data_IF_992500539823
#
_entry.id   IF_992500539823
#
_cell.length_a   1.000
_cell.length_b   1.000
_cell.length_c   1.000
_cell.angle_alpha   90.00
_cell.angle_beta   90.00
_cell.angle_gamma   90.00
#
_symmetry.space_group_name_H-M   'P 1'
#
loop_
_entity.id
_entity.type
_entity.pdbx_description
1 polymer ?
#
# COMPACT_ATOMS: atom_id res chain seq x y z
N UNK A 1 -3.61 1.54 47.65
CA UNK A 1 -3.75 0.97 46.10
C UNK A 1 -5.08 1.96 45.85
N UNK A 2 -4.71 2.51 44.62
CA UNK A 2 -5.30 2.58 43.37
C UNK A 2 -4.36 2.92 42.32
N UNK A 3 -4.56 2.48 41.65
CA UNK A 3 -3.75 3.04 39.99
C UNK A 3 -5.06 3.77 38.99
N UNK A 4 -4.40 4.78 39.03
CA UNK A 4 -4.91 5.69 37.73
C UNK A 4 -4.53 5.07 36.49
N UNK A 5 -4.57 4.13 35.94
CA UNK A 5 -4.77 3.21 34.18
C UNK A 5 -5.02 4.93 33.89
N UNK A 6 -4.13 4.61 32.54
CA UNK A 6 -4.35 5.64 31.67
C UNK A 6 -5.46 4.83 30.68
N UNK A 7 -6.29 6.02 30.63
CA UNK A 7 -7.43 5.36 29.42
C UNK A 7 -6.39 6.43 27.70
N UNK A 8 -5.95 5.73 27.28
CA UNK A 8 -5.44 5.01 25.93
C UNK A 8 -6.99 4.60 25.54
N UNK A 9 -8.19 5.97 25.13
CA UNK A 9 -8.80 5.66 24.40
C UNK A 9 -8.03 5.38 22.89
N UNK A 10 -8.08 4.41 22.67
CA UNK A 10 -7.59 3.93 21.01
C UNK A 10 -8.46 5.19 20.38
N UNK A 11 -8.31 6.68 19.77
CA UNK A 11 -9.26 7.39 19.00
C UNK A 11 -9.83 6.64 17.27
N UNK A 12 -11.03 6.11 17.23
CA UNK A 12 -11.71 5.64 15.67
C UNK A 12 -10.85 6.69 15.39
N UNK A 13 -10.69 6.29 13.90
CA UNK A 13 -10.88 7.18 12.97
C UNK A 13 -11.64 6.63 11.76
N UNK A 14 -11.68 7.63 11.15
CA UNK A 14 -12.96 7.89 9.67
C UNK A 14 -12.03 7.10 8.62
N UNK A 15 -12.65 6.44 8.31
CA UNK A 15 -12.27 6.29 6.73
C UNK A 15 -13.02 6.36 5.59
N UNK A 16 -12.82 6.78 4.26
CA UNK A 16 -13.26 7.19 3.00
C UNK A 16 -12.86 5.88 2.02
N UNK A 17 -14.01 5.70 1.76
CA UNK A 17 -13.51 4.98 0.12
C UNK A 17 -13.96 4.94 -1.04
N UNK A 18 -13.36 4.84 -2.22
CA UNK A 18 -13.50 5.52 -3.58
C UNK A 18 -13.37 4.25 -4.33
N UNK A 19 -14.12 4.45 -5.41
CA UNK A 19 -13.72 3.55 -6.64
C UNK A 19 -12.34 4.01 -7.57
N UNK A 20 -12.43 3.17 -8.48
CA UNK A 20 -11.24 3.31 -9.71
C UNK A 20 -11.87 4.95 -10.66
N UNK A 21 -12.91 5.38 -10.79
CA UNK A 21 -13.02 6.63 -10.68
C UNK A 21 -13.56 7.87 -10.07
N UNK A 22 -12.66 7.83 -8.83
CA UNK A 22 -12.72 8.69 -7.89
C UNK A 22 -13.98 8.66 -6.86
N UNK A 23 -14.94 7.97 -7.34
CA UNK A 23 -16.49 7.78 -6.84
C UNK A 23 -16.63 7.58 -5.51
N UNK A 24 -17.00 7.89 -4.38
CA UNK A 24 -17.04 8.18 -3.06
C UNK A 24 -18.05 6.64 -2.72
N UNK A 25 -17.47 5.49 -2.23
CA UNK A 25 -18.78 4.31 -2.19
C UNK A 25 -18.96 3.87 -0.90
N UNK A 26 -18.37 4.42 0.28
CA UNK A 26 -18.54 4.46 1.49
C UNK A 26 -17.31 5.24 2.85
N UNK A 27 -18.15 4.82 3.93
CA UNK A 27 -17.09 4.81 4.85
C UNK A 27 -17.57 4.14 6.23
N UNK A 28 -16.39 4.27 6.95
CA UNK A 28 -16.73 3.68 8.42
C UNK A 28 -15.80 4.31 9.67
N UNK A 29 -16.46 3.29 10.80
CA UNK A 29 -15.37 4.18 11.86
C UNK A 29 -14.87 3.08 12.66
N UNK A 30 -13.73 3.30 13.13
CA UNK A 30 -13.35 2.50 13.70
C UNK A 30 -11.36 2.36 14.15
N UNK A 31 -10.97 1.33 14.41
CA UNK A 31 -9.46 1.10 14.41
C UNK A 31 -8.71 1.01 13.21
N UNK A 32 -9.10 0.28 12.49
CA UNK A 32 -8.66 0.09 11.07
C UNK A 32 -10.16 0.27 10.26
N UNK A 33 -9.89 -0.09 8.58
CA UNK A 33 -10.72 -0.12 7.61
C UNK A 33 -11.29 -1.36 7.54
N UNK A 34 -13.39 -0.81 7.34
CA UNK A 34 -13.88 -1.86 7.30
C UNK A 34 -13.22 -3.27 6.48
N UNK A 35 -13.52 -4.55 5.92
CA UNK A 35 -12.80 -5.38 5.06
C UNK A 35 -13.56 -5.55 3.76
N UNK A 36 -14.52 -4.80 3.86
CA UNK A 36 -15.67 -5.56 2.56
C UNK A 36 -15.59 -3.93 1.88
N UNK A 37 -16.01 -2.83 2.42
CA UNK A 37 -15.51 -2.02 1.86
C UNK A 37 -14.11 -1.56 0.58
N UNK A 38 -12.75 -1.96 2.31
CA UNK A 38 -11.58 -2.42 1.78
C UNK A 38 -11.32 -2.85 0.11
N UNK A 39 -12.09 -4.38 0.26
CA UNK A 39 -11.69 -4.65 -0.56
C UNK A 39 -12.17 -4.42 -1.93
N UNK A 40 -13.68 -3.44 -2.06
CA UNK A 40 -13.93 -2.76 -3.41
C UNK A 40 -13.52 -1.53 -3.91
N UNK A 41 -13.19 -0.94 -2.71
CA UNK A 41 -12.19 0.67 -2.66
C UNK A 41 -10.85 0.35 -4.03
N UNK A 42 -10.68 1.40 -4.46
CA UNK A 42 -9.49 1.18 -5.23
C UNK A 42 -8.53 2.56 -4.61
N UNK A 43 -8.93 3.45 -4.11
CA UNK A 43 -8.53 3.96 -2.62
C UNK A 43 -9.28 4.50 -1.49
N UNK A 44 -8.39 4.23 -0.54
CA UNK A 44 -8.75 4.82 1.04
C UNK A 44 -8.05 5.29 1.58
N UNK A 45 -8.83 6.40 2.26
CA UNK A 45 -8.10 7.77 3.16
C UNK A 45 -8.80 7.14 4.68
N UNK A 46 -7.94 7.58 5.55
CA UNK A 46 -8.36 8.26 7.04
C UNK A 46 -8.97 9.48 7.41
N UNK A 47 -9.31 9.58 8.64
CA UNK A 47 -10.02 11.04 8.71
C UNK A 47 -8.92 12.10 8.46
N UNK A 48 -7.64 12.17 8.60
CA UNK A 48 -6.70 12.51 8.59
C UNK A 48 -6.39 13.33 6.76
N UNK A 49 -7.24 12.55 5.81
CA UNK A 49 -6.73 12.72 4.55
C UNK A 49 -5.61 11.41 4.60
N UNK A 50 -5.05 11.20 5.23
CA UNK A 50 -3.83 10.23 4.63
C UNK A 50 -4.08 8.83 4.08
N UNK A 51 -3.43 8.75 2.71
CA UNK A 51 -3.94 7.56 1.67
C UNK A 51 -3.67 6.19 2.29
N UNK A 52 -4.31 5.26 2.69
CA UNK A 52 -4.41 4.18 3.04
C UNK A 52 -4.23 2.96 1.94
N UNK A 53 -4.73 3.12 0.76
CA UNK A 53 -4.97 2.36 -0.13
C UNK A 53 -4.91 3.07 -1.21
N UNK A 54 -4.04 2.67 -2.10
CA UNK A 54 -3.97 3.32 -3.60
C UNK A 54 -3.57 2.26 -4.88
N UNK A 55 -4.47 1.53 -5.41
CA UNK A 55 -4.29 0.40 -6.40
C UNK A 55 -3.69 0.99 -7.81
N UNK A 56 -3.94 2.37 -8.34
CA UNK A 56 -2.78 2.98 -8.98
C UNK A 56 -1.37 2.72 -9.36
N UNK A 57 -1.18 3.28 -7.90
CA UNK A 57 0.35 3.31 -7.37
C UNK A 57 1.00 1.58 -7.70
N UNK A 58 0.15 0.93 -7.22
CA UNK A 58 0.42 -0.64 -6.88
C UNK A 58 0.48 -0.96 -8.54
N UNK A 59 -0.16 -0.78 -9.07
CA UNK A 59 -0.65 -1.39 -10.43
C UNK A 59 0.61 -0.49 -11.57
N UNK A 60 0.82 0.52 -11.13
CA UNK A 60 2.01 1.13 -12.06
C UNK A 60 3.10 1.12 -11.82
N UNK A 61 3.44 0.71 -10.05
CA UNK A 61 4.82 -0.38 -9.81
C UNK A 61 4.87 -1.68 -10.14
N UNK A 62 3.82 -2.28 -10.25
CA UNK A 62 3.59 -3.95 -10.75
C UNK A 62 4.25 -3.66 -12.36
N UNK A 63 3.79 -2.74 -13.39
CA UNK A 63 4.00 -2.39 -14.50
C UNK A 63 5.44 -2.38 -14.88
N UNK A 64 5.83 -1.33 -13.87
CA UNK A 64 7.67 -1.28 -14.18
C UNK A 64 8.27 -2.33 -13.91
N UNK A 65 8.13 -2.98 -12.76
CA UNK A 65 8.78 -4.16 -12.64
C UNK A 65 9.13 -5.19 -13.40
N UNK A 66 7.49 -5.23 -14.21
CA UNK A 66 7.71 -6.06 -15.50
C UNK A 66 8.73 -5.67 -16.57
N UNK A 67 8.88 -4.00 -16.80
CA UNK A 67 9.17 -3.50 -17.41
C UNK A 67 11.09 -3.52 -17.48
N UNK A 68 11.55 -3.36 -16.02
CA UNK A 68 12.69 -3.48 -15.55
C UNK A 68 13.29 -5.05 -15.88
N UNK A 69 12.63 -5.94 -15.18
CA UNK A 69 12.64 -7.03 -15.97
C UNK A 69 13.38 -7.45 -17.41
N UNK A 70 11.76 -7.45 -18.00
CA UNK A 70 12.29 -7.31 -19.62
C UNK A 70 13.39 -6.84 -19.81
N UNK A 71 13.96 -5.05 -19.30
CA UNK A 71 14.95 -4.72 -19.68
C UNK A 71 16.44 -5.44 -19.21
N UNK A 72 16.16 -6.03 -18.13
CA UNK A 72 17.60 -6.68 -17.50
C UNK A 72 18.05 -8.38 -18.61
N UNK A 73 16.83 -8.76 -18.79
CA UNK A 73 16.71 -9.67 -19.62
C UNK A 73 17.68 -9.62 -20.99
N UNK A 74 17.44 -7.92 -21.52
CA UNK A 74 17.86 -7.94 -23.00
C UNK A 74 19.09 -7.13 -23.36
N UNK A 75 19.94 -6.70 -21.95
CA UNK A 75 20.95 -6.61 -21.23
C UNK A 75 22.47 -7.71 -21.92
N UNK A 76 23.34 -7.61 -22.31
CA UNK A 76 24.26 -8.10 -22.61
C UNK A 76 24.95 -8.86 -21.61
N UNK A 77 25.22 -9.87 -21.37
CA UNK A 77 26.31 -10.31 -19.75
C UNK A 77 27.37 -9.68 -19.57
N UNK A 78 28.17 -9.43 -21.18
CA UNK A 78 29.45 -8.29 -20.41
C UNK A 78 29.30 -7.00 -20.05
N UNK A 79 27.62 -6.32 -19.92
CA UNK A 79 27.40 -5.49 -19.24
C UNK A 79 27.19 -5.70 -17.48
N UNK A 80 28.20 -5.73 -17.17
CA UNK A 80 27.93 -6.26 -16.08
C UNK A 80 27.18 -4.91 -15.15
N UNK A 81 27.58 -3.40 -15.25
CA UNK A 81 27.41 -2.46 -14.54
C UNK A 81 25.75 -2.26 -14.92
N UNK A 82 25.22 -2.21 -15.86
CA UNK A 82 24.27 -2.26 -16.61
C UNK A 82 23.10 -3.23 -15.37
N UNK A 83 23.67 -4.20 -15.64
CA UNK A 83 22.52 -5.55 -14.89
C UNK A 83 22.78 -5.06 -13.50
N UNK A 84 23.87 -4.96 -12.55
CA UNK A 84 23.82 -4.52 -11.42
C UNK A 84 22.58 -3.01 -10.69
N UNK A 85 23.22 -1.90 -12.09
CA UNK A 85 22.17 -1.10 -11.79
C UNK A 85 20.56 -1.55 -11.92
N UNK A 86 19.60 -2.27 -13.03
CA UNK A 86 18.78 -2.99 -13.09
C UNK A 86 17.90 -3.67 -11.95
N UNK A 87 19.25 -4.84 -11.15
CA UNK A 87 18.89 -5.20 -9.98
C UNK A 87 18.37 -4.61 -9.09
N UNK A 88 19.27 -3.45 -8.49
CA UNK A 88 18.87 -2.82 -7.30
C UNK A 88 17.25 -1.67 -7.56
N UNK A 89 17.19 -1.42 -9.16
CA UNK A 89 16.26 -1.04 -9.21
C UNK A 89 15.44 -2.02 -8.82
N UNK A 90 14.78 -3.10 -9.34
CA UNK A 90 14.27 -3.97 -9.23
C UNK A 90 13.63 -4.76 -7.52
N UNK A 91 15.06 -4.44 -6.61
CA UNK A 91 15.32 -4.61 -5.49
C UNK A 91 14.42 -3.44 -4.74
N UNK A 92 14.34 -2.51 -5.01
CA UNK A 92 14.15 -1.43 -4.56
C UNK A 92 12.93 -1.18 -4.62
N UNK A 93 11.94 -1.72 -6.05
CA UNK A 93 10.55 -1.61 -6.67
C UNK A 93 9.66 -3.02 -5.78
N UNK A 94 10.07 -3.69 -6.04
CA UNK A 94 10.01 -5.12 -5.10
C UNK A 94 9.43 -4.66 -3.76
N UNK A 95 10.58 -4.18 -2.97
CA UNK A 95 10.11 -3.64 -1.40
C UNK A 95 9.53 -2.63 -1.59
N UNK A 96 9.14 -1.27 -2.12
CA UNK A 96 8.38 -0.44 -2.15
C UNK A 96 6.99 -1.27 -2.73
N UNK A 97 6.34 -1.97 -3.85
CA UNK A 97 5.51 -3.04 -3.87
C UNK A 97 4.76 -3.73 -2.74
N UNK A 98 6.02 -4.79 -1.73
CA UNK A 98 5.36 -5.44 -0.46
C UNK A 98 5.16 -4.49 0.41
N UNK A 99 5.90 -2.78 0.70
CA UNK A 99 4.87 -2.20 1.54
C UNK A 99 3.88 -1.60 1.51
N UNK A 100 3.67 -1.05 0.29
CA UNK A 100 2.02 -1.06 -0.53
C UNK A 100 1.03 -2.44 -0.16
N UNK A 101 1.65 -3.46 -0.88
CA UNK A 101 0.67 -4.73 -0.34
C UNK A 101 0.59 -5.19 0.79
N UNK A 102 1.38 -4.58 1.66
CA UNK A 102 1.66 -4.94 3.32
C UNK A 102 0.52 -4.02 3.64
N UNK A 103 0.27 -2.59 3.26
CA UNK A 103 -0.49 -1.69 4.05
C UNK A 103 -1.62 -2.55 3.25
N UNK A 104 -2.17 -2.76 2.47
CA UNK A 104 -2.78 -3.69 1.58
C UNK A 104 -3.56 -4.90 2.77
N UNK A 105 -3.19 -5.51 3.79
CA UNK A 105 -3.40 -6.57 4.22
C UNK A 105 -3.40 -5.46 5.86
N UNK A 106 -4.58 -5.66 6.08
CA UNK A 106 -5.61 -5.13 7.28
C UNK A 106 -4.37 -5.99 9.04
N UNK A 107 -4.21 -4.91 9.36
CA UNK A 107 -3.92 -5.68 10.64
C UNK A 107 -4.80 -6.48 11.73
N UNK A 108 -4.57 -7.57 11.39
CA UNK A 108 -5.30 -8.53 11.97
C UNK A 108 -6.08 -8.06 13.54
N UNK A 109 -7.35 -7.86 13.62
CA UNK A 109 -8.00 -7.35 14.72
C UNK A 109 -7.34 -7.96 16.34
N UNK A 110 -6.97 -7.94 16.98
CA UNK A 110 -6.39 -8.25 18.25
C UNK A 110 -7.50 -8.33 19.10
#
# INVERSE_FOLDING_TARGET
MQINLLNDEEQTKEFLYYDADGIYIGRSEGLGPDPHLYSQAHYVFDGDSDMVKNLDILNISRKRLISLRKTLIAVPIKDMGKIIEINQQIKSLEKDIDMLEGSLSLPEAI
#
